data_IF_038703091861
#
_entry.id   IF_038703091861
#
_cell.length_a   1.000
_cell.length_b   1.000
_cell.length_c   1.000
_cell.angle_alpha   90.00
_cell.angle_beta   90.00
_cell.angle_gamma   90.00
#
_symmetry.space_group_name_H-M   'P 1'
#
loop_
_entity.id
_entity.type
_entity.pdbx_description
1 polymer ?
#
# COMPACT_ATOMS: atom_id res chain seq x y z
N UNK A 1 -22.99 -0.30 13.36
CA UNK A 1 -21.72 0.11 12.61
C UNK A 1 -22.05 1.37 11.72
N UNK A 2 -21.30 2.65 12.30
CA UNK A 2 -21.07 3.36 11.07
C UNK A 2 -20.02 3.33 10.10
N UNK A 3 -20.28 3.04 8.91
CA UNK A 3 -18.96 2.75 8.08
C UNK A 3 -18.71 4.12 8.05
N UNK A 4 -17.49 4.80 8.08
CA UNK A 4 -16.83 5.57 7.45
C UNK A 4 -16.42 5.56 6.68
N UNK A 5 -16.82 6.01 5.15
CA UNK A 5 -16.46 5.99 3.97
C UNK A 5 -15.50 7.12 4.05
N UNK A 6 -14.53 6.84 3.54
CA UNK A 6 -13.53 7.89 3.26
C UNK A 6 -12.29 7.37 2.33
N UNK A 7 -12.90 7.85 0.86
CA UNK A 7 -12.13 7.25 -0.43
C UNK A 7 -11.41 8.50 -0.28
N UNK A 8 -10.60 8.23 -0.81
CA UNK A 8 -9.06 10.01 -1.71
C UNK A 8 -9.04 9.10 -3.03
N UNK A 9 -7.96 9.87 -3.82
CA UNK A 9 -7.96 10.27 -5.23
C UNK A 9 -7.16 11.40 -6.09
N UNK A 10 -6.73 10.91 -6.99
CA UNK A 10 -6.24 12.04 -7.79
C UNK A 10 -6.56 11.75 -9.68
N UNK A 11 -5.84 12.85 -10.12
CA UNK A 11 -6.41 12.44 -11.74
C UNK A 11 -6.19 11.24 -12.42
N UNK A 12 -5.32 10.64 -11.30
CA UNK A 12 -4.49 9.26 -12.00
C UNK A 12 -4.75 7.84 -11.19
N UNK A 13 -5.03 8.21 -9.85
CA UNK A 13 -5.53 6.92 -8.82
C UNK A 13 -6.63 7.40 -8.27
N UNK A 14 -7.21 6.16 -8.22
CA UNK A 14 -8.57 6.12 -7.64
C UNK A 14 -8.84 5.10 -6.66
N UNK A 15 -9.06 5.67 -5.19
CA UNK A 15 -7.91 4.66 -3.82
C UNK A 15 -10.00 4.48 -3.29
N UNK A 16 -10.51 3.59 -2.80
CA UNK A 16 -11.32 3.14 -2.19
C UNK A 16 -11.43 3.51 -0.81
N UNK A 17 -12.47 3.55 0.34
CA UNK A 17 -12.20 3.21 1.38
C UNK A 17 -11.46 2.51 2.07
N UNK A 18 -10.64 2.34 3.27
CA UNK A 18 -9.80 1.64 4.12
C UNK A 18 -10.77 0.52 4.57
N UNK A 19 -10.84 -0.48 4.89
CA UNK A 19 -11.83 -1.27 5.72
C UNK A 19 -11.31 -1.11 7.21
N UNK A 20 -12.70 -0.61 8.10
CA UNK A 20 -12.75 0.12 8.93
C UNK A 20 -11.88 -0.67 10.32
N UNK A 21 -11.89 -1.78 10.54
CA UNK A 21 -11.36 -2.74 10.88
C UNK A 21 -9.83 -2.73 11.35
N UNK A 22 -9.30 -3.07 9.76
CA UNK A 22 -7.73 -3.30 9.93
C UNK A 22 -6.96 -2.50 8.73
N UNK A 23 -7.58 -1.29 8.65
CA UNK A 23 -7.36 -0.63 8.14
C UNK A 23 -6.61 -1.07 5.98
N UNK A 24 -7.22 -2.18 5.78
CA UNK A 24 -7.19 -2.57 4.73
C UNK A 24 -7.11 -2.16 3.54
N UNK A 25 -6.24 -1.87 2.49
CA UNK A 25 -7.05 -1.37 1.48
C UNK A 25 -7.19 -2.47 0.10
N UNK A 26 -8.76 -2.78 -0.04
CA UNK A 26 -8.90 -4.09 -0.74
C UNK A 26 -8.63 -3.96 -2.43
N UNK A 27 -8.41 -2.84 -3.01
CA UNK A 27 -8.26 -2.48 -4.41
C UNK A 27 -7.85 -1.09 -4.57
N UNK A 28 -7.21 -0.63 -5.23
CA UNK A 28 -7.10 0.87 -6.24
C UNK A 28 -7.20 0.18 -7.96
N UNK A 29 -7.71 1.44 -8.47
CA UNK A 29 -7.97 1.70 -9.69
C UNK A 29 -6.94 3.45 -10.36
N UNK A 30 -6.35 3.11 -11.52
CA UNK A 30 -5.54 3.72 -12.49
C UNK A 30 -6.36 4.11 -13.78
N UNK A 31 -5.56 5.85 -14.36
CA UNK A 31 -5.91 5.58 -15.39
C UNK A 31 -5.38 5.17 -16.42
N UNK A 32 -5.78 4.26 -16.98
CA UNK A 32 -5.28 3.58 -18.47
C UNK A 32 -5.73 3.81 -19.99
N UNK A 33 -4.47 5.19 -20.57
CA UNK A 33 -5.25 5.88 -21.79
C UNK A 33 -5.43 4.69 -22.77
N UNK A 34 -4.38 3.76 -23.24
CA UNK A 34 -4.54 2.17 -23.93
C UNK A 34 -6.02 1.47 -23.75
N UNK A 35 -6.42 1.72 -22.59
CA UNK A 35 -8.00 0.74 -22.41
C UNK A 35 -8.55 1.76 -21.89
N UNK A 36 -8.77 3.07 -22.26
CA UNK A 36 -9.66 4.34 -22.52
C UNK A 36 -10.65 4.25 -21.01
N UNK A 37 -9.63 4.07 -19.78
CA UNK A 37 -10.67 4.26 -18.77
C UNK A 37 -10.10 3.41 -17.59
N UNK A 38 -10.46 3.13 -16.27
CA UNK A 38 -10.09 2.78 -15.44
C UNK A 38 -9.33 1.26 -15.14
N UNK A 39 -8.28 0.65 -14.59
CA UNK A 39 -8.16 -0.83 -14.65
C UNK A 39 -7.81 -0.72 -12.91
N UNK A 40 -8.94 -1.44 -12.75
CA UNK A 40 -8.86 -1.88 -10.89
C UNK A 40 -7.62 -2.73 -11.07
N UNK A 41 -7.40 -2.47 -9.45
CA UNK A 41 -5.82 -4.04 -9.12
C UNK A 41 -6.57 -4.76 -8.11
N UNK A 42 -7.19 -5.82 -7.73
CA UNK A 42 -8.04 -6.46 -6.71
C UNK A 42 -7.03 -7.81 -5.99
N UNK A 43 -7.49 -7.39 -4.43
CA UNK A 43 -6.72 -7.93 -3.72
C UNK A 43 -7.50 -10.05 -3.41
N UNK A 44 -7.14 -10.31 -2.69
CA UNK A 44 -7.64 -11.46 -2.78
C UNK A 44 -8.81 -12.07 -2.12
N UNK A 45 -9.76 -12.65 -1.56
CA UNK A 45 -10.90 -13.22 -1.08
C UNK A 45 -10.17 -12.96 0.58
N UNK A 46 -9.05 -14.05 0.66
CA UNK A 46 -9.10 -14.01 2.10
C UNK A 46 -7.42 -13.05 2.61
N UNK A 47 -7.05 -12.36 1.65
CA UNK A 47 -6.08 -11.26 2.08
C UNK A 47 -6.29 -10.05 1.14
N UNK A 48 -6.82 -9.04 1.39
CA UNK A 48 -6.46 -7.65 0.61
C UNK A 48 -5.45 -7.16 -0.26
N UNK A 49 -5.70 -6.62 -0.75
CA UNK A 49 -4.16 -5.70 -1.72
C UNK A 49 -3.30 -5.61 -1.09
N UNK A 50 -4.11 -4.55 0.15
CA UNK A 50 -2.70 -3.99 1.33
C UNK A 50 -3.40 -4.12 2.38
N UNK A 51 -2.52 -4.75 3.43
CA UNK A 51 -3.03 -4.55 4.76
C UNK A 51 -1.67 -4.33 5.61
N UNK A 52 -2.21 -3.53 6.64
CA UNK A 52 -1.05 -3.23 7.39
C UNK A 52 -0.81 -4.45 8.93
N UNK A 53 0.50 -4.57 8.80
CA UNK A 53 1.00 -5.87 10.06
C UNK A 53 1.83 -4.71 10.99
N UNK A 54 1.62 -5.74 12.17
CA UNK A 54 2.75 -5.25 13.13
C UNK A 54 2.84 -6.69 13.73
N UNK A 55 3.89 -6.36 14.36
CA UNK A 55 4.81 -8.02 15.04
C UNK A 55 5.57 -6.83 16.03
N UNK A 56 5.49 -7.51 17.54
CA UNK A 56 6.16 -7.36 18.96
C UNK A 56 7.01 -8.97 19.39
N UNK A 57 7.84 -8.46 19.92
CA UNK A 57 9.33 -9.64 20.11
C UNK A 57 9.30 -10.76 19.21
N UNK A 58 8.84 -10.65 17.67
CA UNK A 58 8.41 -11.92 16.77
C UNK A 58 6.93 -12.08 17.17
N UNK A 59 6.06 -11.89 17.65
CA UNK A 59 4.52 -12.57 17.85
C UNK A 59 3.58 -11.31 16.89
N UNK A 60 2.66 -11.76 16.37
CA UNK A 60 1.94 -10.72 15.66
C UNK A 60 0.95 -9.99 16.51
N UNK A 61 0.78 -8.94 16.26
CA UNK A 61 -0.20 -8.15 17.04
C UNK A 61 -0.97 -7.25 16.08
N UNK A 62 -2.56 -8.03 16.52
CA UNK A 62 -3.92 -7.22 16.09
C UNK A 62 -4.08 -5.91 15.98
N UNK A 63 -4.30 -5.09 14.85
CA UNK A 63 -5.10 -3.78 14.86
C UNK A 63 -6.23 -3.75 15.65
N UNK A 64 -6.16 -2.91 16.49
CA UNK A 64 -7.87 -2.71 17.24
C UNK A 64 -7.77 -1.45 17.80
N UNK A 65 -8.96 -0.88 17.94
CA UNK A 65 -9.50 -0.02 18.44
C UNK A 65 -9.29 1.07 17.69
N UNK A 66 -9.64 1.16 16.39
CA UNK A 66 -9.40 1.71 14.99
C UNK A 66 -10.36 3.29 15.55
N UNK A 67 -9.92 4.29 15.10
CA UNK A 67 -10.66 5.74 15.24
C UNK A 67 -10.01 6.65 14.07
N UNK A 68 -11.42 6.61 13.13
CA UNK A 68 -11.07 7.35 11.95
C UNK A 68 -11.08 8.69 12.08
N UNK A 69 -10.34 9.44 11.22
CA UNK A 69 -10.34 10.92 10.72
C UNK A 69 -9.73 11.54 9.60
N UNK A 70 -9.78 12.61 9.34
CA UNK A 70 -9.21 13.18 8.11
C UNK A 70 -8.26 14.10 8.82
N UNK A 71 -7.13 14.41 7.76
CA UNK A 71 -6.07 15.62 7.79
C UNK A 71 -6.42 16.52 6.50
N UNK A 72 -6.65 17.57 6.72
CA UNK A 72 -6.59 18.60 5.78
C UNK A 72 -7.74 18.25 4.63
N UNK A 73 -9.44 17.57 5.34
CA UNK A 73 -10.21 17.52 5.33
C UNK A 73 -10.80 16.64 4.61
N UNK A 74 -9.45 15.81 3.59
CA UNK A 74 -9.80 14.69 2.67
C UNK A 74 -8.54 13.54 2.92
N UNK A 75 -7.81 13.50 3.52
CA UNK A 75 -7.12 12.49 3.67
C UNK A 75 -7.22 11.20 4.45
N UNK A 76 -7.65 10.48 4.23
CA UNK A 76 -7.99 9.62 5.36
C UNK A 76 -6.98 9.71 6.11
N UNK A 77 -7.57 9.31 7.70
CA UNK A 77 -6.79 8.69 8.76
C UNK A 77 -6.80 7.95 9.76
N UNK A 78 -6.21 6.71 10.14
CA UNK A 78 -6.59 6.03 11.64
C UNK A 78 -5.69 6.37 12.48
N UNK A 79 -6.06 5.95 13.69
CA UNK A 79 -5.43 5.98 15.03
C UNK A 79 -5.79 4.13 15.67
N UNK A 80 -5.41 3.59 16.09
CA UNK A 80 -5.13 2.50 16.65
C UNK A 80 -4.11 1.96 17.58
N UNK A 81 -4.16 0.52 18.24
CA UNK A 81 -3.62 0.15 18.80
C UNK A 81 -2.85 -1.57 18.44
N UNK A 82 -2.02 -1.84 18.62
CA UNK A 82 -1.19 -2.86 17.86
C UNK A 82 -0.15 -3.97 19.03
N UNK A 83 -0.82 -4.47 19.78
CA UNK A 83 0.05 -5.15 21.18
C UNK A 83 0.63 -3.78 22.11
N UNK A 84 1.82 -3.51 22.34
CA UNK A 84 2.11 -2.67 23.12
C UNK A 84 3.01 -1.04 21.62
N UNK A 85 2.37 -1.41 21.10
CA UNK A 85 2.26 0.00 19.85
C UNK A 85 0.99 0.58 19.82
N UNK A 86 1.50 2.10 19.56
CA UNK A 86 0.15 2.84 19.59
C UNK A 86 0.39 2.86 17.82
N UNK A 87 -0.39 3.08 17.00
CA UNK A 87 -0.43 2.72 15.39
C UNK A 87 -1.38 4.26 14.92
N UNK A 88 -0.60 4.78 13.98
CA UNK A 88 -1.44 5.53 13.18
C UNK A 88 -0.85 5.33 11.74
N UNK A 89 -2.04 5.59 10.95
CA UNK A 89 -2.29 5.52 9.56
C UNK A 89 -2.58 6.34 8.34
N UNK A 90 -1.90 6.31 7.70
CA UNK A 90 -2.62 7.52 6.36
C UNK A 90 -2.53 6.66 5.21
N UNK A 91 -3.41 7.27 4.47
CA UNK A 91 -3.73 7.13 2.76
C UNK A 91 -3.86 8.45 1.86
N UNK A 92 -2.83 8.68 1.04
CA UNK A 92 -2.59 9.84 0.45
C UNK A 92 -2.76 9.47 -1.32
N UNK A 93 -3.13 10.16 -2.26
CA UNK A 93 -2.96 10.10 -3.43
C UNK A 93 -2.69 11.33 -3.52
N UNK A 94 -1.05 12.07 -4.46
CA UNK A 94 -0.61 13.38 -4.24
C UNK A 94 -1.24 14.14 -5.79
N UNK A 95 -1.26 15.02 -5.66
CA UNK A 95 -2.03 15.47 -7.34
C UNK A 95 -1.32 16.09 -7.95
N UNK A 96 -0.90 15.18 -9.47
CA UNK A 96 0.15 15.44 -10.56
C UNK A 96 0.50 14.32 -10.27
N UNK A 97 0.58 13.15 -9.16
CA UNK A 97 1.49 11.87 -9.27
C UNK A 97 0.62 11.15 -9.59
N UNK A 98 1.50 9.83 -10.54
CA UNK A 98 0.90 8.74 -10.77
C UNK A 98 1.16 7.67 -9.75
N UNK A 99 0.37 7.47 -8.65
CA UNK A 99 0.46 6.93 -7.38
C UNK A 99 -0.16 7.23 -6.69
N UNK A 100 0.59 6.87 -5.30
CA UNK A 100 -0.15 6.98 -4.03
C UNK A 100 0.56 7.08 -2.37
N UNK A 101 0.26 6.74 -1.58
CA UNK A 101 1.19 6.33 -0.76
C UNK A 101 0.56 6.08 0.88
N UNK A 102 0.98 4.66 1.31
CA UNK A 102 0.25 4.67 2.84
C UNK A 102 1.09 4.99 3.81
N UNK A 103 1.64 5.73 4.35
CA UNK A 103 1.85 5.77 5.61
C UNK A 103 1.68 5.21 7.08
N UNK A 104 2.53 4.69 7.63
CA UNK A 104 2.60 3.60 9.08
C UNK A 104 3.44 4.64 10.09
N UNK A 105 2.84 5.10 10.93
CA UNK A 105 3.68 5.82 12.46
C UNK A 105 3.26 4.84 13.53
N UNK A 106 4.36 4.29 13.58
CA UNK A 106 4.29 3.44 15.47
C UNK A 106 5.13 4.01 16.30
N UNK A 107 4.50 3.70 17.41
CA UNK A 107 5.18 4.36 18.62
C UNK A 107 5.04 3.62 19.48
N UNK A 108 6.18 3.18 20.26
CA UNK A 108 6.10 2.08 21.44
C UNK A 108 5.35 2.44 23.13
N UNK A 109 4.43 1.94 23.17
CA UNK A 109 3.68 2.05 24.40
C UNK A 109 4.30 1.41 25.87
N UNK A 110 5.75 0.73 25.36
CA UNK A 110 6.48 -0.43 26.54
C UNK A 110 7.01 0.74 27.42
N UNK A 111 7.19 0.22 28.44
CA UNK A 111 8.38 0.74 29.77
C UNK A 111 9.72 0.29 29.07
N UNK A 112 9.87 -0.81 28.27
CA UNK A 112 10.89 -1.35 28.22
C UNK A 112 11.42 -0.85 26.57
N UNK A 113 12.45 -1.27 25.80
CA UNK A 113 12.82 -1.07 24.61
C UNK A 113 12.00 -2.92 23.62
N UNK A 114 11.46 -2.28 22.85
CA UNK A 114 10.70 -3.47 22.37
C UNK A 114 10.96 -3.33 20.60
N UNK A 115 11.63 -4.69 20.33
CA UNK A 115 11.79 -5.18 19.33
C UNK A 115 10.53 -5.15 18.34
N UNK A 116 10.45 -4.75 17.27
CA UNK A 116 9.00 -4.38 16.26
C UNK A 116 9.26 -4.91 14.68
N UNK A 117 8.76 -5.25 14.08
CA UNK A 117 8.04 -5.47 12.55
C UNK A 117 6.99 -4.97 12.22
N UNK A 118 6.97 -3.94 11.23
CA UNK A 118 5.80 -3.45 11.17
C UNK A 118 5.61 -3.02 9.31
N UNK A 119 5.20 -3.14 8.79
CA UNK A 119 4.66 -2.39 6.95
C UNK A 119 3.26 -3.29 6.79
N UNK A 120 3.40 -3.01 5.74
CA UNK A 120 2.28 -3.83 4.27
C UNK A 120 2.58 -5.01 3.80
N UNK A 121 1.39 -5.91 3.91
CA UNK A 121 1.11 -7.23 3.60
C UNK A 121 -0.09 -7.57 2.45
N UNK A 122 0.39 -8.07 1.30
CA UNK A 122 -1.28 -8.29 0.59
C UNK A 122 -1.22 -9.35 -0.08
N UNK A 123 -1.94 -9.22 -1.33
CA UNK A 123 -2.05 -9.80 -2.68
C UNK A 123 -2.79 -9.85 -3.45
N UNK A 124 -2.26 -9.55 -4.16
CA UNK A 124 -2.63 -9.25 -5.87
C UNK A 124 -3.02 -10.28 -6.84
N UNK A 125 -4.52 -10.20 -6.68
CA UNK A 125 -4.95 -11.19 -6.71
C UNK A 125 -5.55 -11.49 -8.51
N UNK A 126 -6.32 -9.83 -8.98
CA UNK A 126 -6.78 -10.00 -10.08
C UNK A 126 -6.80 -8.26 -10.75
N UNK A 127 -6.63 -8.24 -11.97
CA UNK A 127 -6.75 -7.06 -12.63
C UNK A 127 -8.00 -6.76 -13.57
N UNK A 128 -9.03 -5.55 -13.00
CA UNK A 128 -10.21 -5.63 -13.89
C UNK A 128 -10.04 -4.15 -14.51
N UNK A 129 -10.80 -4.19 -15.71
CA UNK A 129 -11.14 -3.20 -16.37
C UNK A 129 -12.64 -3.08 -16.23
N UNK A 130 -12.67 -1.19 -15.81
CA UNK A 130 -14.38 -1.13 -15.35
C UNK A 130 -14.79 0.66 -15.70
N UNK A 131 -14.63 0.20 -17.03
CA UNK A 131 -15.04 1.07 -17.83
C UNK A 131 -15.99 0.06 -19.01
N UNK A 132 -17.93 0.48 -18.55
CA UNK A 132 -18.93 0.18 -18.91
C UNK A 132 -19.58 -0.83 -18.27
N UNK A 133 -18.46 -1.98 -18.30
CA UNK A 133 -18.34 -3.09 -17.58
C UNK A 133 -17.38 -3.73 -17.07
N UNK A 134 -17.54 -4.23 -15.84
CA UNK A 134 -16.60 -5.04 -15.07
C UNK A 134 -16.03 -6.43 -15.76
N UNK A 135 -15.20 -5.93 -16.28
CA UNK A 135 -14.30 -7.18 -17.01
C UNK A 135 -12.79 -7.97 -16.33
N UNK A 136 -12.49 -9.07 -15.84
CA UNK A 136 -11.11 -9.36 -15.64
C UNK A 136 -10.30 -9.65 -17.16
N UNK A 137 -9.28 -8.44 -16.84
CA UNK A 137 -8.09 -8.16 -17.94
C UNK A 137 -7.51 -10.36 -17.76
N UNK A 138 -7.16 -10.70 -18.75
CA UNK A 138 -6.57 -11.71 -19.04
C UNK A 138 -5.02 -11.54 -19.29
N UNK A 139 -4.06 -12.31 -18.85
CA UNK A 139 -2.71 -11.94 -19.13
C UNK A 139 -2.09 -12.47 -18.08
N UNK A 140 -0.56 -12.48 -18.06
CA UNK A 140 0.13 -13.06 -17.16
C UNK A 140 0.79 -12.02 -15.82
N UNK A 141 0.39 -11.91 -14.59
CA UNK A 141 0.77 -11.27 -13.40
C UNK A 141 2.21 -11.96 -13.20
N UNK A 142 2.95 -10.75 -13.02
CA UNK A 142 4.44 -11.36 -12.58
C UNK A 142 4.43 -10.53 -11.09
N UNK A 143 5.81 -10.93 -10.68
CA UNK A 143 6.12 -10.28 -9.60
C UNK A 143 7.95 -10.31 -9.74
N UNK A 144 8.62 -9.39 -9.44
CA UNK A 144 10.28 -9.88 -9.03
C UNK A 144 10.37 -8.34 -8.36
N UNK A 145 11.89 -8.96 -8.16
CA UNK A 145 12.73 -8.03 -7.78
C UNK A 145 13.77 -6.95 -8.74
N UNK A 146 12.91 -5.60 -8.86
CA UNK A 146 13.95 -4.69 -10.01
C UNK A 146 15.42 -4.70 -9.91
N UNK A 147 16.58 -5.01 -10.63
CA UNK A 147 17.74 -5.06 -11.18
C UNK A 147 18.15 -3.59 -10.76
N UNK A 148 17.60 -2.48 -10.58
CA UNK A 148 18.09 -1.12 -10.41
C UNK A 148 17.78 -0.72 -9.25
N UNK A 149 17.07 -0.67 -8.28
CA UNK A 149 16.51 0.12 -6.97
C UNK A 149 16.12 -1.15 -5.98
N UNK A 150 16.28 -2.50 -6.38
CA UNK A 150 16.19 -4.03 -5.46
C UNK A 150 14.50 -3.51 -4.55
N UNK A 151 13.84 -3.02 -5.33
CA UNK A 151 12.20 -2.75 -5.29
C UNK A 151 11.55 -3.94 -5.99
N UNK A 152 9.84 -4.46 -5.35
CA UNK A 152 9.12 -4.93 -6.39
C UNK A 152 8.59 -4.59 -7.18
N UNK A 153 8.99 -5.42 -8.48
CA UNK A 153 7.98 -4.61 -9.43
C UNK A 153 6.62 -5.72 -9.51
N UNK A 154 5.37 -5.09 -9.70
CA UNK A 154 4.42 -5.67 -9.67
C UNK A 154 3.94 -5.71 -11.45
N UNK A 155 3.61 -6.23 -12.46
CA UNK A 155 3.65 -6.23 -13.94
C UNK A 155 2.49 -7.23 -14.47
N UNK A 156 1.68 -6.68 -15.18
CA UNK A 156 1.18 -7.62 -16.44
C UNK A 156 0.90 -7.41 -17.37
N UNK A 157 0.98 -8.68 -17.94
CA UNK A 157 1.43 -8.91 -19.32
C UNK A 157 0.45 -9.48 -20.46
N UNK A 158 -0.07 -9.09 -21.38
CA UNK A 158 -0.47 -9.84 -22.56
C UNK A 158 0.16 -9.71 -23.98
N UNK A 159 1.42 -10.35 -23.94
CA UNK A 159 2.47 -10.15 -24.79
C UNK A 159 3.00 -9.30 -24.50
N UNK A 160 2.83 -8.00 -24.51
CA UNK A 160 3.77 -6.88 -23.98
C UNK A 160 3.42 -6.23 -22.79
N UNK A 161 4.15 -5.37 -21.91
CA UNK A 161 3.68 -5.12 -20.45
C UNK A 161 2.14 -3.88 -20.59
N UNK A 162 1.03 -4.15 -19.92
CA UNK A 162 -0.22 -4.19 -20.06
C UNK A 162 0.17 -2.49 -19.29
N UNK A 163 0.43 -2.96 -18.30
CA UNK A 163 0.89 -1.74 -16.99
C UNK A 163 1.76 -2.28 -15.66
N UNK A 164 2.12 -1.85 -14.90
CA UNK A 164 3.08 -1.94 -14.08
C UNK A 164 3.30 -1.18 -12.68
N UNK A 165 2.95 -1.72 -11.18
CA UNK A 165 3.02 -0.99 -10.18
C UNK A 165 4.83 -1.21 -9.34
N UNK A 166 5.07 -0.23 -8.57
CA UNK A 166 5.75 -0.54 -8.10
C UNK A 166 5.88 0.43 -6.71
N UNK A 167 6.18 -0.47 -5.15
CA UNK A 167 6.34 0.65 -3.89
C UNK A 167 8.29 0.82 -3.64
N UNK A 168 8.16 1.96 -3.54
CA UNK A 168 9.42 2.37 -2.71
C UNK A 168 8.91 2.83 -1.14
N UNK A 169 10.48 2.96 -0.20
CA UNK A 169 9.86 3.09 1.06
C UNK A 169 11.05 4.21 1.01
N UNK A 170 10.62 5.05 2.03
CA UNK A 170 11.20 6.05 3.03
C UNK A 170 12.57 5.44 3.89
N UNK A 171 12.17 4.33 4.42
CA UNK A 171 12.46 3.14 5.37
C UNK A 171 13.62 2.47 4.67
N UNK A 172 14.66 1.94 5.46
CA UNK A 172 15.09 0.61 5.32
C UNK A 172 13.78 -0.41 5.37
N UNK A 173 14.01 -1.32 4.64
CA UNK A 173 12.58 -2.56 4.62
C UNK A 173 12.96 -3.57 3.77
N UNK A 174 12.68 -4.78 4.50
CA UNK A 174 12.81 -6.27 3.43
C UNK A 174 11.27 -6.38 2.65
N UNK A 175 11.84 -6.77 1.16
CA UNK A 175 10.05 -7.27 0.57
C UNK A 175 10.89 -8.79 0.41
N UNK A 176 9.78 -9.24 0.39
CA UNK A 176 9.49 -10.43 -0.63
C UNK A 176 7.86 -11.21 -1.06
N UNK A 177 7.96 -12.05 -1.80
CA UNK A 177 6.81 -12.43 -2.66
C UNK A 177 6.90 -13.79 -2.76
N UNK A 178 5.54 -14.44 -2.76
CA UNK A 178 5.51 -15.60 -3.62
C UNK A 178 3.96 -15.63 -4.39
N UNK A 179 4.20 -16.41 -5.83
CA UNK A 179 3.32 -16.64 -6.54
C UNK A 179 2.44 -17.86 -5.99
N UNK A 180 1.20 -17.54 -5.88
CA UNK A 180 -0.05 -19.25 -5.35
C UNK A 180 -0.93 -19.12 -6.30
N UNK A 181 -1.88 -20.11 -6.15
CA UNK A 181 -3.64 -20.01 -6.76
C UNK A 181 -4.08 -18.77 -6.61
N UNK A 182 -3.93 -18.51 -5.42
CA UNK A 182 -4.76 -17.12 -5.13
C UNK A 182 -4.38 -15.22 -5.28
N UNK A 183 -3.12 -15.71 -6.23
CA UNK A 183 -2.50 -14.29 -6.75
C UNK A 183 -0.91 -14.49 -6.14
N UNK A 184 -0.37 -13.26 -6.14
CA UNK A 184 0.83 -12.90 -5.67
C UNK A 184 0.98 -12.36 -4.31
N UNK A 185 0.86 -12.96 -3.45
CA UNK A 185 1.25 -12.43 -2.02
C UNK A 185 2.62 -12.18 -1.82
N UNK A 186 2.39 -10.50 -1.29
CA UNK A 186 3.59 -10.31 -1.04
C UNK A 186 4.17 -9.32 0.35
N UNK A 187 5.46 -9.52 1.11
CA UNK A 187 5.13 -8.38 2.36
C UNK A 187 6.49 -7.46 2.37
N UNK A 188 6.02 -6.08 2.33
CA UNK A 188 7.11 -5.32 2.47
C UNK A 188 7.71 -4.99 4.20
N UNK A 189 8.42 -4.80 4.60
CA UNK A 189 8.77 -5.22 6.23
C UNK A 189 9.87 -4.18 6.89
N UNK A 190 9.73 -2.93 7.56
CA UNK A 190 10.75 -2.40 8.15
C UNK A 190 11.09 -2.98 9.87
N UNK A 191 12.16 -3.42 10.23
CA UNK A 191 12.46 -4.02 11.18
C UNK A 191 12.99 -2.75 11.92
N UNK A 192 12.69 -2.56 13.27
CA UNK A 192 13.44 -1.86 14.23
C UNK A 192 13.63 -2.02 15.52
N UNK A 193 14.49 -1.64 16.53
CA UNK A 193 13.88 -1.21 17.69
C UNK A 193 13.43 -0.23 18.77
N UNK A 194 12.45 0.16 19.21
CA UNK A 194 11.69 1.22 19.78
C UNK A 194 12.15 1.45 21.12
N UNK A 195 12.45 2.39 21.55
CA UNK A 195 12.82 2.83 22.78
C UNK A 195 11.05 3.69 23.47
N UNK A 196 11.09 3.39 24.99
CA UNK A 196 9.89 3.91 25.39
C UNK A 196 9.39 5.33 24.85
N UNK A 197 8.25 4.96 24.38
CA UNK A 197 7.90 6.39 23.60
C UNK A 197 8.21 6.69 22.50
N UNK A 198 9.73 6.09 21.88
CA UNK A 198 9.92 6.80 20.59
C UNK A 198 9.10 6.02 19.68
N UNK A 199 8.50 7.08 18.49
CA UNK A 199 7.94 6.68 17.06
C UNK A 199 8.98 6.51 15.91
N UNK A 200 8.34 5.44 15.07
CA UNK A 200 9.08 5.38 14.03
C UNK A 200 7.63 5.59 12.75
N UNK A 201 8.09 6.54 11.49
CA UNK A 201 7.49 6.66 10.59
C UNK A 201 7.87 5.87 9.34
N UNK A 202 6.92 4.99 8.29
CA UNK A 202 7.22 4.10 7.47
C UNK A 202 6.10 5.04 6.56
N UNK A 203 6.88 5.27 5.08
CA UNK A 203 5.95 5.37 4.07
C UNK A 203 6.36 4.99 2.80
N UNK A 204 5.09 3.94 2.23
CA UNK A 204 5.41 3.16 1.28
C UNK A 204 4.47 3.76 0.34
N UNK A 205 5.27 4.27 -1.35
CA UNK A 205 5.10 5.48 -2.57
C UNK A 205 5.25 4.12 -2.90
N UNK A 206 3.24 4.09 -3.67
CA UNK A 206 3.52 3.30 -4.75
C UNK A 206 3.21 4.08 -6.29
N UNK A 207 3.80 3.56 -7.15
CA UNK A 207 4.00 4.28 -8.79
C UNK A 207 3.58 3.13 -9.48
N UNK A 208 2.51 3.85 -10.46
CA UNK A 208 1.94 2.98 -11.39
C UNK A 208 2.12 3.99 -12.72
N UNK A 209 2.34 2.37 -13.50
CA UNK A 209 3.03 3.24 -15.18
C UNK A 209 2.57 1.50 -15.91
N UNK A 210 3.13 2.43 -17.30
CA UNK A 210 2.76 1.66 -18.57
C UNK A 210 3.59 0.11 -18.67
N UNK A 211 4.97 0.60 -17.62
CA UNK A 211 6.03 -0.59 -17.74
C UNK A 211 6.66 -0.38 -16.32
N UNK A 212 8.07 -1.27 -15.92
CA UNK A 212 8.52 -0.83 -15.34
C UNK A 212 9.22 0.36 -14.51
N UNK A 213 9.88 0.87 -15.64
CA UNK A 213 10.48 2.14 -15.06
C UNK A 213 9.89 3.31 -15.39
N UNK A 214 8.95 3.18 -15.99
CA UNK A 214 7.69 4.40 -15.56
C UNK A 214 7.39 4.53 -13.87
N UNK A 215 7.12 2.92 -13.54
CA UNK A 215 6.11 2.49 -12.08
C UNK A 215 6.67 3.09 -11.01
N UNK A 216 8.41 2.53 -10.95
CA UNK A 216 9.53 2.94 -10.28
C UNK A 216 9.96 4.32 -10.66
N UNK A 217 9.94 5.30 -11.30
CA UNK A 217 10.08 6.51 -11.58
C UNK A 217 9.06 7.25 -10.92
N UNK A 218 7.56 7.05 -10.87
CA UNK A 218 6.70 7.91 -10.20
C UNK A 218 6.73 7.69 -8.94
N UNK A 219 7.17 6.16 -8.54
CA UNK A 219 6.89 6.15 -6.90
C UNK A 219 8.73 6.67 -6.15
N UNK A 220 9.40 6.80 -7.16
CA UNK A 220 10.73 7.24 -6.63
C UNK A 220 10.56 9.21 -7.00
N UNK A 221 10.12 9.32 -7.62
CA UNK A 221 9.69 11.01 -7.55
C UNK A 221 8.88 11.33 -6.60
N UNK A 222 7.88 10.92 -6.03
CA UNK A 222 7.03 11.06 -4.76
C UNK A 222 7.97 10.79 -3.92
N UNK A 223 8.50 9.88 -3.48
CA UNK A 223 9.44 9.54 -2.81
C UNK A 223 10.58 10.91 -2.26
N UNK A 224 11.05 11.19 -3.45
CA UNK A 224 12.10 12.59 -3.33
C UNK A 224 11.23 14.02 -3.17
N UNK A 225 10.02 13.96 -3.59
CA UNK A 225 9.89 15.20 -3.13
C UNK A 225 9.17 15.13 -1.66
N UNK A 226 8.47 13.98 -1.15
CA UNK A 226 7.68 13.73 0.00
C UNK A 226 6.42 14.78 0.15
N UNK A 227 5.52 14.05 0.60
CA UNK A 227 4.26 14.45 0.74
C UNK A 227 3.70 15.85 1.48
N UNK A 228 4.57 16.18 2.12
CA UNK A 228 4.26 17.66 2.88
C UNK A 228 5.16 18.49 2.02
N UNK A 229 5.15 18.58 1.24
CA UNK A 229 4.41 19.58 0.18
C UNK A 229 3.28 20.08 -0.59
N UNK A 230 1.98 19.47 -0.04
CA UNK A 230 0.60 19.88 -0.16
C UNK A 230 0.17 19.95 0.93
#
# INVERSE_FOLDING_TARGET
MQECYLPTGNEWVSLPTLQACTGALESFSFLHMGHKGLIEQRGGASLPLMTPFFETEGERASLQSLTWGRKSDWIPTFCGTAGSLAVEGMLLAPVGERGFLYQLTVRSTSDKPLSSTFGLEGCWASAWHCVNEDKEIDGARRCYTSLWNDSLIFDMRCGLPLFAFAPMMDQPCSSTFQETDAGIVYRLAHNCTLEPGQAVTVTFYWGVGFEEVAAATSAKEMLRQGWQHE
#
